data_IF_048003543139
#
_entry.id   IF_048003543139
#
_cell.length_a   1.000
_cell.length_b   1.000
_cell.length_c   1.000
_cell.angle_alpha   90.00
_cell.angle_beta   90.00
_cell.angle_gamma   90.00
#
_symmetry.space_group_name_H-M   'P 1'
#
loop_
_entity.id
_entity.type
_entity.pdbx_description
1 polymer ?
#
# COMPACT_ATOMS: atom_id res chain seq x y z
N UNK A 1 1.07 -24.94 11.59
CA UNK A 1 -0.19 -25.19 11.39
C UNK A 1 -1.07 -24.79 10.21
N UNK A 2 -0.58 -23.36 9.65
CA UNK A 2 -1.30 -22.64 8.59
C UNK A 2 -1.56 -23.52 7.35
N UNK A 3 -0.33 -24.53 6.85
CA UNK A 3 -0.22 -24.96 6.07
C UNK A 3 -1.36 -26.10 5.73
N UNK A 4 -1.53 -26.94 7.12
CA UNK A 4 -2.43 -27.84 7.05
C UNK A 4 -3.22 -27.54 6.92
N UNK A 5 -4.04 -26.48 7.93
CA UNK A 5 -5.31 -25.47 7.48
C UNK A 5 -6.31 -25.57 6.82
N UNK A 6 -4.81 -24.66 5.70
CA UNK A 6 -4.82 -24.40 4.20
C UNK A 6 -5.81 -26.09 2.94
N UNK A 7 -5.26 -26.89 3.61
CA UNK A 7 -5.58 -28.09 2.95
C UNK A 7 -7.07 -28.90 3.13
N UNK A 8 -6.78 -28.53 4.71
CA UNK A 8 -8.04 -29.21 5.67
C UNK A 8 -9.29 -28.30 4.60
N UNK A 9 -9.48 -27.03 4.60
CA UNK A 9 -10.29 -26.59 4.18
C UNK A 9 -10.83 -26.63 2.78
N UNK A 10 -9.59 -26.53 1.92
CA UNK A 10 -9.84 -27.64 0.42
C UNK A 10 -10.22 -28.65 1.03
N UNK A 11 -10.00 -29.93 0.99
CA UNK A 11 -10.63 -30.95 1.02
C UNK A 11 -11.87 -30.75 1.78
N UNK A 12 -12.02 -30.07 2.54
CA UNK A 12 -13.63 -30.01 2.55
C UNK A 12 -14.88 -29.13 2.07
N UNK A 13 -14.15 -29.01 0.48
CA UNK A 13 -15.22 -28.00 -0.32
C UNK A 13 -14.93 -26.74 -0.71
N UNK A 14 -14.01 -26.30 0.60
CA UNK A 14 -14.51 -24.87 0.73
C UNK A 14 -13.14 -24.03 -0.40
N UNK A 15 -13.44 -23.20 -0.89
CA UNK A 15 -12.66 -22.38 -1.95
C UNK A 15 -11.84 -21.90 -1.07
N UNK A 16 -10.60 -21.57 -1.40
CA UNK A 16 -9.63 -20.12 -0.64
C UNK A 16 -8.97 -19.13 -2.14
N UNK A 17 -8.95 -18.07 -1.57
CA UNK A 17 -8.49 -16.71 -2.18
C UNK A 17 -7.62 -16.36 -1.62
N UNK A 18 -6.44 -15.87 -1.60
CA UNK A 18 -5.29 -14.36 -1.43
C UNK A 18 -4.26 -14.68 -2.25
N UNK A 19 -3.00 -13.79 -1.51
CA UNK A 19 -1.74 -13.26 -1.79
C UNK A 19 -0.99 -14.30 -1.13
N UNK A 20 -0.01 -14.97 -2.00
CA UNK A 20 0.89 -16.39 -1.18
C UNK A 20 2.20 -15.96 -2.21
N UNK A 21 3.22 -16.08 -0.64
CA UNK A 21 4.60 -16.29 -1.37
C UNK A 21 4.96 -17.86 -1.80
N UNK A 22 6.10 -17.71 -2.76
CA UNK A 22 6.47 -18.78 -3.58
C UNK A 22 7.53 -18.99 -4.14
N UNK A 23 8.28 -19.83 -3.73
CA UNK A 23 10.06 -20.09 -4.75
C UNK A 23 9.88 -20.59 -6.17
N UNK A 24 10.44 -19.91 -6.75
CA UNK A 24 10.53 -20.36 -8.53
C UNK A 24 11.47 -21.87 -8.49
N UNK A 25 11.87 -21.89 -9.90
CA UNK A 25 12.95 -23.07 -9.74
C UNK A 25 14.25 -22.90 -9.43
N UNK A 26 14.53 -21.39 -9.25
CA UNK A 26 16.09 -20.65 -8.73
C UNK A 26 15.92 -20.14 -7.46
N UNK A 27 14.81 -20.69 -6.92
CA UNK A 27 14.93 -20.44 -5.64
C UNK A 27 14.47 -18.74 -5.58
N UNK A 28 14.12 -17.76 -5.75
CA UNK A 28 13.57 -16.54 -6.09
C UNK A 28 12.78 -16.33 -5.35
N UNK A 29 12.16 -15.41 -4.50
CA UNK A 29 10.47 -15.08 -3.99
C UNK A 29 9.73 -15.06 -5.31
N UNK A 30 8.68 -15.60 -5.39
CA UNK A 30 7.67 -15.05 -5.82
C UNK A 30 6.26 -14.66 -5.46
N UNK A 31 5.29 -13.43 -5.99
CA UNK A 31 3.98 -13.79 -5.04
C UNK A 31 2.91 -13.62 -5.94
N UNK A 32 2.04 -14.97 -5.60
CA UNK A 32 1.14 -15.20 -6.27
C UNK A 32 -0.53 -14.79 -5.54
N UNK A 33 -0.92 -14.29 -6.20
CA UNK A 33 -2.44 -13.61 -6.36
C UNK A 33 -3.63 -14.90 -6.93
N UNK A 34 -3.58 -15.97 -6.20
CA UNK A 34 -4.13 -16.54 -6.35
C UNK A 34 -5.72 -17.39 -5.52
N UNK A 35 -6.44 -18.17 -6.90
CA UNK A 35 -7.88 -18.77 -6.01
C UNK A 35 -7.81 -20.35 -6.41
N UNK A 36 -7.80 -21.33 -5.57
CA UNK A 36 -7.72 -22.60 -4.58
C UNK A 36 -8.91 -23.36 -4.81
N UNK A 37 -9.44 -24.07 -6.13
CA UNK A 37 -11.17 -24.10 -6.56
C UNK A 37 -10.97 -25.56 -6.13
N UNK A 38 -11.82 -26.84 -5.19
CA UNK A 38 -12.04 -27.93 -4.50
C UNK A 38 -13.26 -28.26 -6.17
N UNK A 39 -13.08 -29.32 -7.13
CA UNK A 39 -13.79 -30.04 -8.02
C UNK A 39 -13.94 -31.34 -7.23
N UNK A 40 -15.39 -31.33 -7.05
CA UNK A 40 -16.35 -32.15 -6.51
C UNK A 40 -16.96 -33.15 -7.28
N UNK A 41 -16.83 -34.36 -6.61
CA UNK A 41 -18.15 -35.70 -7.55
C UNK A 41 -19.11 -35.16 -7.23
N UNK A 42 -20.15 -36.19 -7.59
CA UNK A 42 -21.89 -35.74 -7.29
C UNK A 42 -21.99 -36.63 -6.18
N UNK A 43 -21.57 -37.04 -5.64
CA UNK A 43 -21.80 -37.23 -3.46
C UNK A 43 -20.90 -36.03 -2.85
N UNK A 44 -20.33 -34.99 -3.87
CA UNK A 44 -20.01 -33.69 -2.51
C UNK A 44 -18.57 -34.29 -2.13
N UNK A 45 -17.92 -35.40 -2.70
CA UNK A 45 -16.36 -35.56 -2.26
C UNK A 45 -15.58 -34.70 -3.33
N UNK A 46 -14.55 -34.38 -2.53
CA UNK A 46 -13.31 -33.51 -3.46
C UNK A 46 -12.90 -34.58 -3.84
N UNK A 47 -12.75 -34.87 -5.77
CA UNK A 47 -11.79 -35.18 -6.59
C UNK A 47 -10.62 -34.50 -6.75
N UNK A 48 -10.60 -33.29 -6.76
CA UNK A 48 -8.92 -32.42 -7.35
C UNK A 48 -9.04 -31.08 -6.68
N UNK A 49 -7.89 -30.36 -6.97
CA UNK A 49 -8.14 -28.69 -6.77
C UNK A 49 -7.57 -28.30 -7.53
N UNK A 50 -8.46 -27.37 -8.54
CA UNK A 50 -7.94 -26.69 -9.18
C UNK A 50 -7.38 -24.88 -8.99
N UNK A 51 -6.16 -24.54 -9.32
CA UNK A 51 -5.63 -23.16 -8.98
C UNK A 51 -5.65 -22.48 -10.52
N UNK A 52 -5.80 -21.37 -9.68
CA UNK A 52 -6.05 -20.33 -10.81
C UNK A 52 -4.82 -19.37 -10.11
N UNK A 53 -3.92 -18.85 -11.24
CA UNK A 53 -3.06 -17.52 -10.64
C UNK A 53 -2.44 -16.80 -11.11
N UNK A 54 -2.47 -15.38 -10.46
CA UNK A 54 -1.34 -14.36 -11.11
C UNK A 54 -0.43 -14.43 -10.39
N UNK A 55 0.91 -13.80 -11.85
CA UNK A 55 1.94 -13.32 -10.74
C UNK A 55 1.76 -12.11 -10.28
N UNK A 56 2.52 -11.55 -9.35
CA UNK A 56 2.61 -10.24 -9.19
C UNK A 56 3.50 -9.46 -8.70
N UNK A 57 4.65 -10.42 -8.91
CA UNK A 57 5.72 -9.97 -8.32
C UNK A 57 6.54 -8.77 -8.47
N UNK A 58 6.42 -8.35 -9.97
CA UNK A 58 7.05 -6.86 -10.50
C UNK A 58 6.02 -5.93 -9.25
N UNK A 59 4.76 -5.63 -9.47
CA UNK A 59 3.80 -5.27 -8.50
C UNK A 59 4.29 -5.18 -7.20
N UNK A 60 4.31 -5.88 -6.41
CA UNK A 60 4.76 -5.97 -4.87
C UNK A 60 6.18 -5.07 -4.85
N UNK A 61 7.33 -5.95 -5.32
CA UNK A 61 8.73 -5.42 -5.72
C UNK A 61 8.59 -3.69 -5.95
N UNK A 62 7.96 -3.27 -6.62
CA UNK A 62 7.78 -2.05 -7.74
C UNK A 62 6.97 -0.98 -6.02
N UNK A 63 6.16 -1.92 -5.85
CA UNK A 63 5.45 -0.90 -4.16
C UNK A 63 6.21 -1.12 -3.21
N UNK A 64 7.26 -2.11 -3.16
CA UNK A 64 8.22 -1.85 -1.99
C UNK A 64 9.62 -0.95 -1.96
N UNK A 65 10.00 -0.73 -3.38
CA UNK A 65 10.93 0.15 -3.94
C UNK A 65 10.52 1.62 -3.91
N UNK A 66 9.00 2.04 -4.35
CA UNK A 66 8.70 3.48 -3.99
C UNK A 66 8.21 3.87 -2.41
N UNK A 67 8.17 2.94 -1.88
CA UNK A 67 7.74 2.98 -0.42
C UNK A 67 9.43 2.83 -0.12
N UNK A 68 10.38 2.39 -0.44
CA UNK A 68 11.94 2.36 -0.06
C UNK A 68 12.30 4.10 0.00
N UNK A 69 11.65 4.25 -1.51
CA UNK A 69 12.51 5.67 -1.78
C UNK A 69 12.02 6.45 -1.23
N UNK A 70 10.10 6.76 -0.90
CA UNK A 70 9.78 7.92 -0.44
C UNK A 70 10.13 7.59 1.65
N UNK A 71 10.64 6.64 2.04
CA UNK A 71 11.72 6.46 3.35
C UNK A 71 12.24 7.05 3.47
N UNK A 72 13.74 6.41 2.66
CA UNK A 72 14.65 7.65 2.25
C UNK A 72 14.57 9.35 2.40
N UNK A 73 13.92 9.62 1.27
CA UNK A 73 13.98 10.51 0.70
C UNK A 73 12.79 11.13 2.16
N UNK A 74 11.91 11.13 3.06
CA UNK A 74 11.16 11.49 4.42
C UNK A 74 12.45 11.47 5.48
N UNK A 75 13.63 9.98 5.62
CA UNK A 75 14.71 9.87 6.53
C UNK A 75 15.27 11.39 5.85
N UNK A 76 15.97 12.03 5.19
CA UNK A 76 16.79 12.76 5.07
C UNK A 76 16.39 14.51 4.58
N UNK A 77 15.14 14.59 4.12
CA UNK A 77 14.53 15.73 3.95
C UNK A 77 13.31 16.48 4.50
N UNK A 78 13.09 17.87 4.66
CA UNK A 78 11.63 18.45 5.65
C UNK A 78 10.56 17.87 4.19
N UNK A 79 9.40 17.02 4.59
CA UNK A 79 8.23 16.64 3.87
C UNK A 79 7.32 16.64 4.15
N UNK A 80 6.48 17.43 3.33
CA UNK A 80 4.62 17.32 3.88
C UNK A 80 4.06 16.74 2.96
N UNK A 81 2.54 16.36 3.10
CA UNK A 81 1.62 16.62 2.18
C UNK A 81 0.77 16.95 2.08
N UNK A 82 0.31 17.67 1.14
CA UNK A 82 -1.38 18.48 0.80
C UNK A 82 -2.48 17.86 0.02
N UNK A 83 -3.78 17.53 0.44
CA UNK A 83 -5.13 17.87 -0.30
C UNK A 83 -4.58 18.43 -1.50
N UNK A 84 -5.77 18.20 -2.88
CA UNK A 84 -5.88 18.77 -4.02
C UNK A 84 -6.19 20.50 -3.49
N UNK A 85 -7.27 20.74 -2.54
CA UNK A 85 -7.50 22.01 -2.24
C UNK A 85 -6.63 22.59 -1.07
N UNK A 86 -5.10 22.25 -1.01
CA UNK A 86 -4.16 22.70 -0.29
C UNK A 86 -4.29 22.71 1.57
N UNK A 87 -4.76 21.52 2.17
CA UNK A 87 -5.06 21.28 3.36
C UNK A 87 -3.55 20.30 4.05
N UNK A 88 -2.86 20.26 4.84
CA UNK A 88 -2.04 19.19 5.08
C UNK A 88 -2.93 17.96 5.38
N UNK A 89 -2.49 17.40 4.73
CA UNK A 89 -2.90 15.71 4.93
C UNK A 89 -1.81 14.89 6.54
N UNK A 90 -0.50 15.41 6.21
CA UNK A 90 0.71 14.85 6.50
C UNK A 90 1.77 15.66 6.64
N UNK A 91 2.70 15.30 7.84
CA UNK A 91 4.40 15.94 7.34
C UNK A 91 5.43 15.43 8.18
N UNK A 92 6.34 14.72 7.59
CA UNK A 92 7.39 14.27 8.70
C UNK A 92 8.11 15.28 9.49
N UNK A 93 9.07 14.88 10.53
CA UNK A 93 9.40 15.22 11.46
C UNK A 93 10.24 16.28 10.98
N UNK A 94 10.87 16.27 10.12
CA UNK A 94 11.90 16.69 9.42
C UNK A 94 11.65 18.55 9.33
N UNK A 95 9.96 18.13 8.09
CA UNK A 95 9.37 19.42 7.71
C UNK A 95 8.85 20.18 9.47
N UNK A 96 8.79 19.46 10.83
CA UNK A 96 8.00 19.94 11.70
C UNK A 96 9.06 20.46 12.71
N UNK A 97 10.35 19.76 12.61
CA UNK A 97 11.21 20.56 13.61
C UNK A 97 12.03 21.76 12.26
N UNK A 98 11.68 21.74 11.06
CA UNK A 98 12.26 23.13 10.56
C UNK A 98 11.43 24.26 10.61
N UNK A 99 10.01 23.88 10.69
CA UNK A 99 8.92 24.89 10.69
C UNK A 99 8.28 25.21 12.28
N UNK A 100 8.91 24.56 13.29
CA UNK A 100 8.39 24.85 14.60
C UNK A 100 6.89 24.74 15.25
N UNK A 101 6.42 23.61 14.20
CA UNK A 101 5.06 23.38 14.42
C UNK A 101 4.88 22.01 14.96
N UNK A 102 3.39 21.11 16.20
CA UNK A 102 3.33 20.07 15.53
C UNK A 102 2.70 19.61 15.06
N UNK A 103 2.39 18.06 14.53
CA UNK A 103 1.21 17.52 13.91
C UNK A 103 0.20 18.09 13.77
N UNK A 104 -0.24 18.28 14.95
CA UNK A 104 -2.01 18.47 15.16
C UNK A 104 -2.61 19.90 15.16
N UNK A 105 -0.80 20.77 14.91
CA UNK A 105 -1.79 22.16 14.85
C UNK A 105 -1.91 22.87 13.17
N UNK A 106 -1.15 21.57 12.28
CA UNK A 106 -0.81 22.11 11.10
C UNK A 106 -2.06 20.86 10.30
N UNK A 107 -2.30 19.86 10.84
CA UNK A 107 -3.22 18.74 9.63
C UNK A 107 -4.66 19.63 9.78
N UNK A 108 -5.28 19.69 8.40
CA UNK A 108 -6.57 20.72 8.32
C UNK A 108 -6.07 21.99 7.87
N UNK A 109 -5.25 22.33 7.71
CA UNK A 109 -4.76 24.09 8.17
C UNK A 109 -4.82 23.91 6.16
N UNK A 110 -4.47 25.24 6.18
CA UNK A 110 -4.23 25.40 4.52
C UNK A 110 -2.88 25.84 4.26
N UNK A 111 -2.42 25.45 3.23
CA UNK A 111 -0.41 25.52 3.06
C UNK A 111 -0.23 27.22 2.77
N UNK A 112 -1.40 28.30 3.13
CA UNK A 112 -1.02 29.62 3.07
C UNK A 112 -0.67 29.74 4.48
N UNK A 113 -0.66 29.16 5.88
CA UNK A 113 -0.30 29.59 6.90
C UNK A 113 1.38 29.26 6.96
N UNK A 114 1.70 28.90 6.11
CA UNK A 114 3.44 28.46 5.65
C UNK A 114 3.66 29.64 4.79
N UNK A 115 3.05 30.66 4.08
CA UNK A 115 3.31 31.68 3.09
C UNK A 115 3.16 33.05 3.69
N UNK A 116 4.11 33.78 3.20
CA UNK A 116 3.60 35.20 3.35
C UNK A 116 1.86 35.69 2.67
N UNK A 117 1.47 36.47 3.30
CA UNK A 117 0.19 37.19 3.71
C UNK A 117 -0.07 37.54 1.46
N UNK A 118 1.00 38.47 1.28
CA UNK A 118 1.08 38.81 0.12
C UNK A 118 0.86 37.55 -1.04
N UNK A 119 2.24 36.57 -0.81
CA UNK A 119 1.84 35.58 -1.68
C UNK A 119 0.04 34.66 -1.52
N UNK A 120 -0.29 34.32 -0.50
CA UNK A 120 -1.36 33.85 -0.12
C UNK A 120 -2.52 34.36 -0.74
N UNK A 121 -2.50 35.60 -0.91
CA UNK A 121 -3.61 36.31 -1.75
C UNK A 121 -3.48 36.65 -3.31
N UNK A 122 -2.46 36.81 -3.62
CA UNK A 122 -1.91 36.59 -5.38
C UNK A 122 -2.85 35.94 -6.07
N UNK A 123 -2.91 36.54 -7.07
CA UNK A 123 -3.96 35.51 -8.62
C UNK A 123 -3.52 33.56 -9.01
N UNK A 124 -1.81 34.12 -8.86
CA UNK A 124 -1.42 32.90 -8.92
C UNK A 124 -1.62 31.75 -8.11
N UNK A 125 -1.60 32.15 -6.76
CA UNK A 125 -1.48 30.81 -5.75
C UNK A 125 -3.37 30.47 -5.59
N UNK A 126 -4.21 31.75 -5.98
CA UNK A 126 -5.56 31.05 -5.92
C UNK A 126 -6.34 30.21 -6.91
N UNK A 127 -4.76 30.33 -8.05
CA UNK A 127 -5.45 29.66 -9.58
C UNK A 127 -4.48 28.38 -9.43
N UNK A 128 -3.57 28.01 -8.26
CA UNK A 128 -2.54 26.57 -7.62
C UNK A 128 -3.87 25.82 -6.97
N UNK A 129 -4.06 26.28 -6.28
CA UNK A 129 -5.22 25.66 -5.34
C UNK A 129 -6.40 25.78 -5.37
#
# INVERSE_FOLDING_TARGET
IEYAQFWKTLASGAPLSGTFTRLDKAGREIWLEASYMPITDASGQVLSVMKVAADITDRVNKEHENQSIVNALSRSMAMIEFSPDGRVINANQNFLNTVHYSLQEIVGQHHSMFCRRSEAESAEYKAFW
#
